data_IF_833882580069
#
_entry.id   IF_833882580069
#
_cell.length_a   1.000
_cell.length_b   1.000
_cell.length_c   1.000
_cell.angle_alpha   90.00
_cell.angle_beta   90.00
_cell.angle_gamma   90.00
#
_symmetry.space_group_name_H-M   'P 1'
#
loop_
_entity.id
_entity.type
_entity.pdbx_description
1 polymer ?
#
# COMPACT_ATOMS: atom_id res chain seq x y z
N UNK A 1 -45.66 -26.29 -20.29
CA UNK A 1 -45.08 -26.19 -20.37
C UNK A 1 -44.76 -25.15 -19.35
N UNK A 2 -43.94 -25.27 -18.90
CA UNK A 2 -43.83 -24.58 -17.89
C UNK A 2 -43.16 -23.81 -17.76
N UNK A 3 -43.02 -23.28 -17.43
CA UNK A 3 -42.59 -22.19 -16.88
C UNK A 3 -41.28 -22.14 -16.27
N UNK A 4 -40.97 -21.85 -16.33
CA UNK A 4 -39.87 -21.81 -15.98
C UNK A 4 -40.10 -21.09 -14.91
N UNK A 5 -39.51 -21.02 -14.33
CA UNK A 5 -39.26 -20.37 -13.61
C UNK A 5 -38.30 -19.82 -13.10
N UNK A 6 -38.18 -19.30 -13.35
CA UNK A 6 -37.12 -18.96 -12.90
C UNK A 6 -36.85 -17.88 -11.96
N UNK A 7 -36.71 -18.13 -11.88
CA UNK A 7 -36.26 -17.56 -10.96
C UNK A 7 -35.67 -16.91 -10.30
N UNK A 8 -35.28 -16.97 -10.23
CA UNK A 8 -34.62 -16.57 -9.15
C UNK A 8 -34.16 -16.22 -9.39
N UNK A 9 -33.73 -15.52 -8.71
CA UNK A 9 -33.12 -14.98 -8.27
C UNK A 9 -32.64 -14.57 -7.66
N UNK A 10 -32.06 -14.71 -7.54
CA UNK A 10 -30.83 -14.38 -6.78
C UNK A 10 -31.04 -13.23 -6.16
N UNK A 11 -30.95 -13.22 -6.19
CA UNK A 11 -30.82 -12.53 -5.11
C UNK A 11 -30.17 -12.17 -4.43
N UNK A 12 -29.26 -11.95 -4.23
CA UNK A 12 -28.48 -12.05 -3.38
C UNK A 12 -27.95 -11.03 -2.50
N UNK A 13 -27.93 -10.93 -2.30
CA UNK A 13 -27.69 -10.63 -1.58
C UNK A 13 -26.78 -10.33 -0.80
N UNK A 14 -26.52 -9.96 -0.73
CA UNK A 14 -25.46 -9.29 -0.42
C UNK A 14 -25.03 -9.50 0.79
N UNK A 15 -25.47 -9.25 1.16
CA UNK A 15 -25.18 -9.29 1.64
C UNK A 15 -24.25 -9.11 2.76
N UNK A 16 -23.94 -8.91 2.93
CA UNK A 16 -23.56 -8.86 3.19
C UNK A 16 -23.07 -8.20 3.74
N UNK A 17 -23.11 -7.76 4.27
CA UNK A 17 -22.67 -6.85 4.73
C UNK A 17 -22.85 -7.46 5.52
N UNK A 18 -23.09 -7.19 6.11
CA UNK A 18 -22.77 -7.70 7.08
C UNK A 18 -21.98 -7.41 7.70
N UNK A 19 -21.28 -7.47 7.83
CA UNK A 19 -20.98 -7.43 8.03
C UNK A 19 -20.45 -7.28 9.09
N UNK A 20 -20.68 -6.30 9.27
CA UNK A 20 -19.50 -6.17 10.07
C UNK A 20 -19.37 -6.31 11.59
N UNK A 21 -19.57 -6.42 11.86
CA UNK A 21 -19.26 -6.36 12.96
C UNK A 21 -18.41 -6.11 13.41
N UNK A 22 -18.33 -6.27 13.20
CA UNK A 22 -17.42 -5.93 13.63
C UNK A 22 -16.86 -5.00 14.59
N UNK A 23 -16.91 -4.65 14.76
CA UNK A 23 -16.86 -3.82 14.86
C UNK A 23 -16.34 -4.13 16.38
N UNK A 24 -15.88 -4.39 16.71
CA UNK A 24 -15.98 -4.18 17.69
C UNK A 24 -14.70 -3.56 17.95
N UNK A 25 -14.16 -3.28 17.69
CA UNK A 25 -12.86 -3.15 17.60
C UNK A 25 -12.93 -1.63 18.18
N UNK A 26 -14.20 -1.17 17.48
CA UNK A 26 -14.03 0.06 18.11
C UNK A 26 -13.52 0.39 19.28
N UNK A 27 -13.35 -0.35 19.86
CA UNK A 27 -13.32 0.16 21.18
C UNK A 27 -12.35 0.95 21.17
N UNK A 28 -11.62 1.01 20.59
CA UNK A 28 -10.47 2.24 20.73
C UNK A 28 -10.95 3.18 20.27
N UNK A 29 -11.43 4.50 20.21
CA UNK A 29 -11.97 5.33 20.10
C UNK A 29 -10.24 6.08 19.39
N UNK A 30 -10.35 6.36 18.27
CA UNK A 30 -8.78 7.05 18.09
C UNK A 30 -9.61 9.10 18.03
N UNK A 31 -8.78 9.33 18.37
CA UNK A 31 -8.83 11.02 18.68
C UNK A 31 -8.28 11.70 17.32
N UNK A 32 -9.12 12.13 16.79
CA UNK A 32 -8.27 12.96 15.74
C UNK A 32 -8.25 14.20 15.20
N UNK A 33 -8.65 14.79 16.53
CA UNK A 33 -8.87 16.41 16.87
C UNK A 33 -7.64 16.87 16.87
N UNK A 34 -6.59 16.30 16.58
CA UNK A 34 -4.96 16.95 16.42
C UNK A 34 -4.61 16.22 15.30
N UNK A 35 -4.94 16.09 14.06
CA UNK A 35 -4.59 15.25 13.25
C UNK A 35 -4.66 15.96 12.14
N UNK A 36 -3.26 16.40 11.47
CA UNK A 36 -3.46 17.26 10.12
C UNK A 36 -3.26 16.36 8.89
N UNK A 37 -3.92 16.72 8.12
CA UNK A 37 -3.51 15.88 7.11
C UNK A 37 -3.19 16.97 5.50
N UNK A 38 -2.59 16.79 4.70
CA UNK A 38 -2.37 17.32 3.71
C UNK A 38 -3.35 17.46 2.81
N UNK A 39 -3.63 18.59 2.25
CA UNK A 39 -5.27 18.98 1.73
C UNK A 39 -5.34 18.31 0.46
N UNK A 40 -6.28 18.34 0.17
CA UNK A 40 -6.57 17.45 -1.37
C UNK A 40 -6.59 18.56 -2.53
N UNK A 41 -5.58 17.66 -3.79
CA UNK A 41 -5.51 18.30 -5.18
C UNK A 41 -6.73 18.96 -5.62
N UNK A 42 -6.95 20.97 -5.42
CA UNK A 42 -7.98 20.86 -6.53
C UNK A 42 -8.22 20.73 -8.28
N UNK A 43 -7.04 20.48 -8.60
CA UNK A 43 -6.85 20.16 -9.98
C UNK A 43 -7.25 18.56 -9.91
N UNK A 44 -7.92 18.14 -11.41
CA UNK A 44 -8.06 16.96 -11.51
C UNK A 44 -6.89 16.29 -12.61
N UNK A 45 -6.82 14.97 -12.24
CA UNK A 45 -5.68 14.31 -12.79
C UNK A 45 -6.76 13.44 -13.90
N UNK A 46 -6.51 13.56 -15.56
CA UNK A 46 -7.29 12.75 -16.27
C UNK A 46 -7.21 11.19 -16.03
N UNK A 47 -8.20 10.45 -16.48
CA UNK A 47 -8.40 8.86 -16.05
C UNK A 47 -6.98 8.61 -17.06
N UNK A 48 -6.68 9.11 -18.21
CA UNK A 48 -5.46 8.50 -19.51
C UNK A 48 -4.25 8.26 -18.72
N UNK A 49 -4.19 9.68 -18.40
CA UNK A 49 -2.92 10.23 -17.36
C UNK A 49 -2.76 9.25 -16.38
N UNK A 50 -3.85 8.83 -15.24
CA UNK A 50 -3.74 7.95 -13.80
C UNK A 50 -3.69 6.91 -14.40
N UNK A 51 -4.07 6.66 -15.30
CA UNK A 51 -3.93 4.94 -16.08
C UNK A 51 -2.65 4.26 -16.16
N UNK A 52 -1.74 5.45 -16.58
CA UNK A 52 -0.69 5.29 -17.03
C UNK A 52 0.63 4.68 -16.02
N UNK A 53 0.26 4.90 -14.37
CA UNK A 53 0.79 4.37 -13.26
C UNK A 53 0.34 2.99 -12.98
N UNK A 54 1.65 2.63 -12.88
CA UNK A 54 1.39 0.76 -12.52
C UNK A 54 1.69 0.78 -11.26
N UNK A 55 0.94 0.24 -10.13
CA UNK A 55 0.67 0.15 -8.88
C UNK A 55 0.74 -1.54 -8.96
N UNK A 56 1.49 -1.87 -8.15
CA UNK A 56 1.59 -3.53 -7.74
C UNK A 56 1.58 -3.78 -6.16
N UNK A 57 1.06 -5.12 -5.91
CA UNK A 57 1.59 -5.55 -5.06
C UNK A 57 2.99 -6.44 -4.73
N UNK A 58 3.59 -5.91 -3.45
CA UNK A 58 4.62 -6.25 -3.97
C UNK A 58 5.31 -7.36 -2.54
N UNK A 59 5.72 -8.22 -2.46
CA UNK A 59 6.56 -8.52 -0.89
C UNK A 59 7.70 -8.64 -0.73
N UNK A 60 8.44 -8.15 0.51
CA UNK A 60 9.26 -7.39 0.87
C UNK A 60 10.10 -9.04 1.46
N UNK A 61 11.24 -9.43 0.52
CA UNK A 61 11.86 -10.61 0.69
C UNK A 61 13.17 -10.28 1.90
N UNK A 62 13.74 -8.88 1.74
CA UNK A 62 14.77 -8.33 2.32
C UNK A 62 14.41 -6.80 3.02
N UNK A 63 14.72 -6.36 3.85
CA UNK A 63 14.98 -5.38 4.31
C UNK A 63 16.24 -4.82 5.15
N UNK A 64 16.87 -4.16 5.00
CA UNK A 64 18.25 -2.90 5.50
C UNK A 64 18.42 -2.24 5.47
N UNK A 65 19.14 -1.44 6.40
CA UNK A 65 19.77 -0.27 6.40
C UNK A 65 20.44 0.44 5.60
N UNK A 66 20.36 1.49 5.52
CA UNK A 66 21.40 1.63 4.62
C UNK A 66 22.60 2.65 5.48
N UNK A 67 23.95 1.92 5.17
CA UNK A 67 24.91 2.43 6.38
C UNK A 67 25.06 3.86 6.05
N UNK A 68 25.12 4.56 4.72
CA UNK A 68 25.22 6.15 4.62
C UNK A 68 23.95 7.37 5.07
N UNK A 69 22.86 6.18 4.85
CA UNK A 69 21.65 7.29 5.53
C UNK A 69 21.11 6.62 6.87
N UNK A 70 20.40 7.43 7.67
CA UNK A 70 20.13 7.03 8.61
C UNK A 70 18.21 6.94 8.70
N UNK A 71 17.69 7.64 7.48
CA UNK A 71 16.49 7.59 6.91
C UNK A 71 15.95 6.20 6.20
N UNK A 72 16.42 5.80 4.98
CA UNK A 72 16.90 5.36 4.01
C UNK A 72 16.59 3.54 4.78
N UNK A 73 15.41 2.66 4.14
CA UNK A 73 15.76 1.48 4.06
C UNK A 73 15.96 1.44 2.97
N UNK A 74 17.12 -0.08 2.97
CA UNK A 74 16.45 -0.46 1.15
C UNK A 74 15.40 -1.77 1.40
N UNK A 75 15.09 -1.99 0.30
CA UNK A 75 14.05 -3.14 -0.08
C UNK A 75 14.61 -3.95 -1.08
N UNK A 76 14.17 -4.99 -1.04
CA UNK A 76 14.51 -6.28 -1.69
C UNK A 76 12.95 -6.83 -2.43
N UNK A 77 12.38 -6.44 -3.17
CA UNK A 77 11.08 -7.08 -3.34
C UNK A 77 10.48 -7.78 -4.27
N UNK A 78 9.32 -8.94 -4.11
CA UNK A 78 9.42 -9.64 -5.23
C UNK A 78 8.11 -9.03 -5.72
N UNK A 79 8.11 -8.31 -7.15
CA UNK A 79 7.33 -7.99 -7.63
C UNK A 79 6.64 -9.00 -8.41
N UNK A 80 6.60 -10.16 -8.55
CA UNK A 80 6.09 -11.11 -9.66
C UNK A 80 6.94 -11.12 -10.71
N UNK A 81 7.70 -10.69 -11.71
CA UNK A 81 8.44 -10.89 -12.23
C UNK A 81 9.54 -12.25 -12.24
N UNK A 82 10.05 -12.20 -11.42
CA UNK A 82 10.94 -13.65 -11.28
C UNK A 82 12.29 -12.68 -11.14
N UNK A 83 12.32 -10.93 -10.86
CA UNK A 83 13.43 -10.69 -10.59
C UNK A 83 13.01 -9.46 -9.85
N UNK A 84 14.45 -9.85 -9.01
CA UNK A 84 14.02 -8.65 -7.62
C UNK A 84 14.31 -7.19 -7.69
N UNK A 85 13.53 -6.85 -7.25
CA UNK A 85 13.22 -5.37 -7.64
C UNK A 85 13.38 -4.59 -6.19
N UNK A 86 14.41 -3.83 -6.72
CA UNK A 86 15.48 -2.53 -4.99
C UNK A 86 14.38 -0.95 -5.29
N UNK A 87 14.27 -0.81 -3.92
CA UNK A 87 13.54 0.32 -4.26
C UNK A 87 13.96 0.83 -2.95
N UNK A 88 14.06 1.78 -2.25
CA UNK A 88 14.81 2.68 -1.26
C UNK A 88 13.84 3.56 -0.79
N UNK A 89 13.16 3.52 0.90
CA UNK A 89 12.10 4.23 0.71
C UNK A 89 12.61 4.96 2.38
N UNK A 90 12.58 6.47 2.63
CA UNK A 90 12.96 7.36 3.79
C UNK A 90 11.99 6.45 5.08
N UNK A 91 12.09 5.70 5.49
CA UNK A 91 11.06 5.31 6.43
C UNK A 91 11.63 4.38 7.78
N UNK A 92 12.79 4.52 7.82
CA UNK A 92 13.55 4.06 8.94
C UNK A 92 13.34 4.95 10.31
N UNK A 93 12.88 5.86 10.51
CA UNK A 93 12.20 6.12 11.72
C UNK A 93 11.31 6.11 11.86
N UNK A 94 10.44 5.19 11.22
CA UNK A 94 8.69 4.78 11.71
C UNK A 94 8.99 2.41 11.39
N UNK A 95 9.66 2.57 10.86
CA UNK A 95 9.97 0.70 10.89
C UNK A 95 11.71 0.31 11.25
N UNK A 96 11.43 -0.33 11.97
CA UNK A 96 13.02 -1.54 11.98
C UNK A 96 12.32 -2.56 10.55
N UNK A 97 13.63 -2.76 10.37
CA UNK A 97 13.50 -3.77 8.85
C UNK A 97 13.44 -5.11 9.22
N UNK A 98 13.37 -5.69 10.52
CA UNK A 98 12.99 -6.78 10.77
C UNK A 98 11.54 -7.14 10.85
N UNK A 99 10.31 -5.45 11.05
CA UNK A 99 9.45 -5.30 11.20
C UNK A 99 8.80 -5.92 9.67
N UNK A 100 9.37 -5.57 8.74
CA UNK A 100 8.74 -5.54 7.43
C UNK A 100 9.06 -6.58 6.54
N UNK A 101 10.20 -7.33 6.76
CA UNK A 101 10.79 -8.85 6.13
C UNK A 101 9.28 -9.53 6.03
N UNK A 102 8.61 -10.19 4.48
CA UNK A 102 7.61 -11.06 4.71
C UNK A 102 6.28 -10.50 4.63
N UNK A 103 6.32 -8.60 4.74
CA UNK A 103 4.96 -8.12 4.36
C UNK A 103 4.83 -7.96 2.64
N UNK A 104 3.37 -7.92 2.84
CA UNK A 104 3.22 -7.48 1.12
C UNK A 104 2.69 -5.98 1.46
N UNK A 105 3.06 -5.15 0.83
CA UNK A 105 2.80 -3.75 -0.06
C UNK A 105 2.44 -3.46 -1.21
N UNK A 106 2.40 -1.98 -0.95
CA UNK A 106 2.22 -1.39 -2.56
C UNK A 106 3.19 -0.48 -3.28
N UNK A 107 3.64 -0.81 -4.37
CA UNK A 107 4.84 -0.03 -5.00
C UNK A 107 4.09 0.23 -6.21
N UNK A 108 4.58 1.69 -6.69
CA UNK A 108 4.38 2.57 -8.42
C UNK A 108 5.50 1.68 -9.20
N UNK A 109 5.69 1.15 -9.93
CA UNK A 109 7.26 0.36 -10.31
C UNK A 109 7.22 0.74 -11.97
N UNK A 110 6.70 1.58 -12.68
CA UNK A 110 7.17 2.50 -13.55
C UNK A 110 7.89 3.73 -13.42
N UNK A 111 7.72 4.10 -12.04
CA UNK A 111 8.91 5.04 -12.34
C UNK A 111 10.22 4.99 -13.02
N UNK A 112 10.64 6.30 -13.58
CA UNK A 112 12.34 6.05 -13.93
C UNK A 112 13.25 5.74 -12.75
N UNK A 113 13.88 4.89 -12.79
CA UNK A 113 15.21 4.60 -11.83
C UNK A 113 15.84 6.01 -10.97
N UNK A 114 16.22 6.09 -10.36
CA UNK A 114 16.72 6.95 -9.27
C UNK A 114 17.43 6.88 -8.60
N UNK A 115 18.99 7.18 -8.77
CA UNK A 115 19.83 7.05 -7.61
C UNK A 115 19.72 7.17 -6.61
N UNK A 116 20.21 6.82 -5.19
CA UNK A 116 19.70 7.25 -3.93
C UNK A 116 20.89 6.69 -3.09
N UNK A 117 22.02 7.73 -2.38
CA UNK A 117 23.29 6.95 -2.19
C UNK A 117 24.07 6.11 -2.68
N UNK A 118 24.03 6.14 -3.94
CA UNK A 118 24.68 5.40 -4.97
C UNK A 118 24.25 3.89 -5.43
N UNK A 119 22.53 4.29 -4.59
CA UNK A 119 21.52 2.76 -5.11
C UNK A 119 20.90 3.32 -5.75
N UNK A 120 20.82 2.68 -6.98
CA UNK A 120 19.18 2.70 -7.74
C UNK A 120 18.05 2.12 -6.99
N UNK A 121 17.37 3.13 -7.01
CA UNK A 121 16.01 2.59 -7.06
C UNK A 121 15.14 2.54 -7.66
N UNK A 122 13.99 1.61 -8.08
CA UNK A 122 13.16 0.77 -9.02
C UNK A 122 11.82 1.14 -8.89
N UNK A 123 11.42 2.03 -8.38
CA UNK A 123 9.83 2.52 -8.03
C UNK A 123 9.94 3.35 -6.38
N UNK A 124 8.86 2.97 -6.02
CA UNK A 124 8.70 4.15 -4.99
C UNK A 124 7.37 3.38 -4.31
N UNK A 125 7.48 2.93 -2.96
CA UNK A 125 7.16 2.40 -2.10
C UNK A 125 5.66 3.39 -1.52
N UNK A 126 4.40 2.68 -1.12
CA UNK A 126 2.91 3.95 -0.87
C UNK A 126 3.18 3.58 0.23
N UNK A 127 2.74 5.27 0.97
CA UNK A 127 2.55 5.66 2.45
C UNK A 127 1.52 6.31 2.62
N UNK A 128 0.85 6.13 3.44
CA UNK A 128 0.15 7.43 4.57
C UNK A 128 0.79 8.26 5.23
N UNK A 129 0.65 9.14 5.04
CA UNK A 129 1.49 10.41 5.75
C UNK A 129 0.80 11.25 6.53
N UNK A 130 0.28 11.84 7.61
CA UNK A 130 -0.38 12.75 8.18
C UNK A 130 0.41 13.10 9.34
N UNK A 131 0.07 14.45 10.04
CA UNK A 131 0.50 15.08 11.25
C UNK A 131 0.08 14.84 12.47
N UNK A 132 0.04 14.45 13.89
CA UNK A 132 -0.26 14.63 14.67
C UNK A 132 0.38 14.88 16.22
N UNK A 133 -0.26 15.90 16.67
CA UNK A 133 0.73 16.94 17.70
C UNK A 133 1.77 17.28 17.27
N UNK A 134 1.70 17.97 15.88
CA UNK A 134 3.27 18.62 15.65
C UNK A 134 4.14 17.60 14.99
N UNK A 135 4.04 16.02 15.65
CA UNK A 135 4.80 14.81 14.75
C UNK A 135 4.35 14.38 13.13
N UNK A 136 5.42 13.87 12.95
CA UNK A 136 5.01 13.26 11.32
C UNK A 136 4.23 12.43 11.72
N UNK A 137 3.42 11.19 11.23
CA UNK A 137 3.30 9.81 10.97
C UNK A 137 2.96 9.53 9.92
N UNK A 138 3.33 8.41 9.82
CA UNK A 138 3.88 7.28 8.44
C UNK A 138 3.54 6.11 8.76
N UNK A 139 2.81 5.80 7.98
CA UNK A 139 1.93 3.99 8.04
C UNK A 139 2.01 3.70 6.24
N UNK A 140 2.92 2.36 6.54
CA UNK A 140 3.48 2.22 5.14
C UNK A 140 1.97 0.89 4.56
N UNK A 141 1.72 1.34 3.04
CA UNK A 141 0.64 0.69 3.18
C UNK A 141 1.10 -0.49 2.81
N UNK A 142 0.01 -1.29 3.49
CA UNK A 142 0.39 -3.11 3.58
C UNK A 142 -0.95 -3.71 3.29
N UNK A 143 -0.74 -4.71 2.65
CA UNK A 143 -2.04 -5.62 1.86
C UNK A 143 -1.81 -6.76 2.74
N UNK A 144 -2.61 -7.58 2.53
CA UNK A 144 -2.92 -9.20 2.97
C UNK A 144 -2.27 -10.03 2.68
N UNK A 145 -1.61 -10.45 3.44
CA UNK A 145 0.04 -11.67 2.98
C UNK A 145 -0.74 -12.33 1.53
N UNK A 146 -1.95 -12.84 1.89
CA UNK A 146 -2.25 -13.66 0.66
C UNK A 146 -2.54 -13.41 -0.65
N UNK A 147 -2.51 -11.54 -0.88
CA UNK A 147 -2.58 -11.69 -1.69
C UNK A 147 -1.47 -11.89 -2.76
N UNK A 148 -0.89 -11.96 -4.06
CA UNK A 148 -0.11 -12.21 -4.41
C UNK A 148 1.06 -11.61 -5.03
N UNK A 149 2.48 -11.44 -5.25
CA UNK A 149 3.42 -10.58 -5.42
C UNK A 149 2.92 -10.26 -7.11
N UNK A 150 2.64 -9.05 -7.29
CA UNK A 150 3.02 -8.81 -8.83
C UNK A 150 0.94 -8.39 -8.91
N UNK A 151 0.51 -8.68 -8.39
CA UNK A 151 -1.18 -8.36 -8.58
C UNK A 151 -0.84 -6.65 -8.73
N UNK A 152 -1.89 -6.56 -9.63
CA UNK A 152 -2.43 -4.81 -10.17
C UNK A 152 -3.54 -4.36 -9.17
N UNK A 153 -3.10 -3.04 -8.75
CA UNK A 153 -3.88 -2.77 -8.14
C UNK A 153 -4.33 -1.41 -9.36
N UNK A 154 -5.77 -1.20 -8.92
CA UNK A 154 -7.12 -0.50 -10.17
C UNK A 154 -7.27 0.99 -9.05
#
# INVERSE_FOLDING_TARGET
>A
MKPLDADKKTDKPAAAAEAAPAAPAAEEKIDFSNVEIEPLFADLVDFDTFSKSDFRAVKIKACEAVKKSKKLLKFILDDGTGTDRVILSGIHEYYEPEELVGKTCVAITNLPTRMMMGIPSEGMLISAVYEYDGHEGLNLLMLDEMIPAGAKLY
#
